data_IF_176319105556
#
_entry.id   IF_176319105556
#
_cell.length_a   1.000
_cell.length_b   1.000
_cell.length_c   1.000
_cell.angle_alpha   90.00
_cell.angle_beta   90.00
_cell.angle_gamma   90.00
#
_symmetry.space_group_name_H-M   'P 1'
#
loop_
_entity.id
_entity.type
_entity.pdbx_description
1 polymer ?
#
# COMPACT_ATOMS: atom_id res chain seq x y z
N UNK A 1 46.53 -6.82 -49.35
CA UNK A 1 46.75 -6.01 -48.23
C UNK A 1 46.59 -4.45 -49.20
N UNK A 2 46.01 -3.71 -48.58
CA UNK A 2 45.26 -3.03 -47.33
C UNK A 2 44.51 -1.95 -47.73
N UNK A 3 43.08 -2.02 -46.76
CA UNK A 3 41.71 -1.66 -47.26
C UNK A 3 41.79 0.02 -47.60
N UNK A 4 40.13 0.48 -47.74
CA UNK A 4 39.86 1.72 -48.26
C UNK A 4 39.24 2.52 -46.94
N UNK A 5 39.72 3.79 -47.19
CA UNK A 5 38.91 4.55 -46.10
C UNK A 5 37.25 4.56 -46.36
N UNK A 6 36.31 4.91 -45.32
CA UNK A 6 35.03 5.89 -45.30
C UNK A 6 34.79 6.06 -43.96
N UNK A 7 34.03 7.10 -43.77
CA UNK A 7 33.21 7.78 -42.29
C UNK A 7 32.47 6.94 -41.84
N UNK A 8 31.93 6.68 -40.73
CA UNK A 8 30.65 6.28 -40.25
C UNK A 8 30.70 7.17 -38.84
N UNK A 9 29.50 8.23 -38.80
CA UNK A 9 29.27 8.93 -37.71
C UNK A 9 27.99 7.75 -36.81
N UNK A 10 28.34 7.91 -35.70
CA UNK A 10 27.31 6.42 -34.59
C UNK A 10 26.74 7.20 -33.85
N UNK A 11 25.16 7.84 -34.24
CA UNK A 11 24.19 8.17 -33.63
C UNK A 11 23.65 7.24 -32.09
N UNK A 12 23.23 8.39 -31.42
CA UNK A 12 22.37 8.02 -30.42
C UNK A 12 21.54 6.68 -30.69
N UNK A 13 21.60 6.02 -29.19
CA UNK A 13 20.50 5.24 -28.31
C UNK A 13 20.03 5.96 -27.52
N UNK A 14 19.09 7.09 -27.13
CA UNK A 14 18.56 7.30 -26.43
C UNK A 14 17.19 6.23 -25.81
N UNK A 15 17.91 5.61 -24.38
CA UNK A 15 16.32 4.85 -23.70
C UNK A 15 15.79 5.78 -23.01
N UNK A 16 14.19 5.85 -24.30
CA UNK A 16 13.35 6.73 -24.09
C UNK A 16 12.78 6.48 -22.72
N UNK A 17 12.07 7.69 -22.13
CA UNK A 17 11.50 7.73 -21.37
C UNK A 17 10.07 7.84 -21.94
N UNK A 18 9.36 6.35 -21.98
CA UNK A 18 7.98 6.42 -21.94
C UNK A 18 6.86 6.50 -21.15
N UNK A 19 5.78 7.69 -21.69
CA UNK A 19 5.53 8.39 -20.08
C UNK A 19 4.32 7.18 -19.78
N UNK A 20 4.52 7.55 -18.12
CA UNK A 20 3.18 7.04 -17.54
C UNK A 20 2.48 8.79 -17.73
N UNK A 21 1.26 9.16 -18.62
CA UNK A 21 0.20 9.85 -18.68
C UNK A 21 -0.41 10.18 -17.58
N UNK A 22 -0.30 11.41 -16.92
CA UNK A 22 -1.12 11.78 -15.91
C UNK A 22 -2.73 11.64 -15.79
N UNK A 23 -2.64 10.44 -14.89
CA UNK A 23 -3.85 10.08 -14.33
C UNK A 23 -4.30 10.51 -13.12
N UNK A 24 -4.65 11.55 -12.64
CA UNK A 24 -5.44 11.32 -11.45
C UNK A 24 -6.70 10.49 -11.74
N UNK A 25 -7.10 9.67 -10.87
CA UNK A 25 -8.33 8.98 -10.35
C UNK A 25 -8.65 9.17 -8.57
N UNK A 26 -8.80 10.08 -7.92
CA UNK A 26 -9.70 10.31 -7.23
C UNK A 26 -11.08 10.06 -7.64
N UNK A 27 -11.61 8.65 -7.55
CA UNK A 27 -13.25 8.38 -7.31
C UNK A 27 -13.80 7.19 -8.43
N UNK A 28 -14.26 6.64 -7.74
CA UNK A 28 -15.16 5.58 -8.31
C UNK A 28 -14.93 4.46 -9.13
N UNK A 29 -14.96 3.68 -8.67
CA UNK A 29 -14.86 1.88 -8.74
C UNK A 29 -14.30 1.31 -8.13
N UNK A 30 -14.89 1.12 -6.74
CA UNK A 30 -14.17 -0.20 -6.06
C UNK A 30 -13.09 -1.52 -6.99
N UNK A 31 -11.92 -1.09 -6.87
CA UNK A 31 -11.06 -1.52 -7.58
C UNK A 31 -10.62 -3.00 -7.54
N UNK A 32 -10.71 -3.93 -8.88
CA UNK A 32 -10.03 -4.84 -8.45
C UNK A 32 -9.63 -5.18 -7.24
N UNK A 33 -8.25 -4.55 -7.05
CA UNK A 33 -7.41 -4.89 -5.67
C UNK A 33 -8.35 -4.68 -4.77
N UNK A 34 -9.17 -3.54 -4.51
CA UNK A 34 -9.65 -3.85 -3.32
C UNK A 34 -10.75 -5.22 -3.01
N UNK A 35 -11.61 -5.74 -4.60
CA UNK A 35 -12.45 -6.60 -4.07
C UNK A 35 -11.51 -8.30 -3.85
N UNK A 36 -10.06 -8.25 -4.09
CA UNK A 36 -9.25 -8.96 -3.90
C UNK A 36 -8.80 -9.34 -2.76
N UNK A 37 -8.60 -7.66 -2.00
CA UNK A 37 -8.45 -7.67 -0.62
C UNK A 37 -9.18 -8.20 -0.03
N UNK A 38 -10.80 -7.77 0.05
CA UNK A 38 -11.64 -8.30 0.72
C UNK A 38 -12.17 -9.44 0.82
N UNK A 39 -11.93 -10.40 -0.56
CA UNK A 39 -12.04 -11.76 -0.13
C UNK A 39 -10.89 -12.66 0.31
N UNK A 40 -9.73 -12.22 0.52
CA UNK A 40 -8.42 -12.41 1.23
C UNK A 40 -8.33 -12.24 2.73
N UNK A 41 -8.90 -11.09 3.20
CA UNK A 41 -9.67 -10.82 4.23
C UNK A 41 -10.75 -11.93 4.64
N UNK A 42 -11.39 -12.08 4.34
CA UNK A 42 -12.84 -12.57 4.33
C UNK A 42 -12.53 -14.54 4.49
N UNK A 43 -11.12 -14.80 3.36
CA UNK A 43 -10.45 -15.67 3.58
C UNK A 43 -9.98 -16.58 5.21
N UNK A 44 -8.97 -15.28 5.17
CA UNK A 44 -8.53 -15.45 6.34
C UNK A 44 -8.81 -14.93 7.51
N UNK A 45 -10.67 -14.84 7.78
CA UNK A 45 -11.14 -14.59 8.79
C UNK A 45 -11.25 -13.11 9.50
N UNK A 46 -10.56 -12.42 8.82
CA UNK A 46 -10.36 -11.08 9.31
C UNK A 46 -11.83 -10.44 9.53
N UNK A 47 -12.27 -10.02 10.54
CA UNK A 47 -13.34 -8.91 10.52
C UNK A 47 -12.85 -7.32 9.99
N UNK A 48 -14.01 -7.07 9.33
CA UNK A 48 -13.29 -5.42 8.26
C UNK A 48 -14.40 -4.60 7.70
N UNK A 49 -14.43 -3.33 7.76
CA UNK A 49 -15.25 -2.68 7.50
C UNK A 49 -14.58 -1.89 6.52
N UNK A 50 -15.38 -1.46 4.99
CA UNK A 50 -15.02 -0.70 3.79
C UNK A 50 -15.22 0.69 4.35
N UNK A 51 -14.43 1.85 4.54
CA UNK A 51 -15.18 3.07 4.39
C UNK A 51 -15.75 3.37 3.71
N UNK A 52 -15.27 3.08 2.59
CA UNK A 52 -16.21 3.63 1.29
C UNK A 52 -18.05 2.67 1.52
N UNK A 53 -17.97 1.86 1.86
CA UNK A 53 -19.57 1.10 2.04
C UNK A 53 -20.26 1.86 3.35
N UNK A 54 -19.27 2.17 4.78
CA UNK A 54 -19.78 2.74 5.57
C UNK A 54 -20.22 4.19 5.41
N UNK A 55 -19.61 5.04 4.72
CA UNK A 55 -19.33 6.31 4.18
C UNK A 55 -21.02 7.03 4.44
N UNK A 56 -21.89 6.20 3.74
CA UNK A 56 -23.37 6.93 3.70
C UNK A 56 -23.92 6.88 5.07
N UNK A 57 -23.22 5.60 5.80
CA UNK A 57 -24.06 6.09 6.96
C UNK A 57 -23.49 6.98 8.12
N UNK A 58 -21.91 6.79 8.28
CA UNK A 58 -21.42 7.79 8.78
C UNK A 58 -21.12 9.26 8.68
N UNK A 59 -21.18 9.14 7.71
CA UNK A 59 -20.91 10.78 6.98
C UNK A 59 -21.64 11.03 6.00
N UNK A 60 -23.35 10.92 6.46
CA UNK A 60 -24.15 11.31 5.15
C UNK A 60 -23.94 12.58 4.07
N UNK A 61 -23.52 13.80 5.04
CA UNK A 61 -22.71 15.28 4.47
C UNK A 61 -21.21 15.10 3.86
N UNK A 62 -20.75 13.73 4.02
CA UNK A 62 -19.46 13.80 3.32
C UNK A 62 -18.46 14.11 4.60
N UNK A 63 -17.32 13.05 4.15
CA UNK A 63 -16.07 13.62 5.44
C UNK A 63 -15.06 14.99 5.31
N UNK A 64 -15.73 15.91 5.79
CA UNK A 64 -15.27 16.83 5.99
C UNK A 64 -13.97 16.95 7.42
N UNK A 65 -13.92 16.28 7.28
CA UNK A 65 -12.71 16.43 8.23
C UNK A 65 -11.17 17.35 8.00
N UNK A 66 -10.71 18.22 9.04
CA UNK A 66 -9.33 19.04 8.63
C UNK A 66 -8.90 18.74 9.71
N UNK A 67 -7.46 18.68 9.50
CA UNK A 67 -7.00 18.53 10.24
C UNK A 67 -5.62 19.78 10.55
N UNK A 68 -5.32 20.07 11.84
CA UNK A 68 -4.24 21.55 11.72
C UNK A 68 -3.01 20.59 12.15
N UNK A 69 -2.49 20.94 10.66
CA UNK A 69 -1.03 20.85 11.04
C UNK A 69 -0.15 21.70 11.53
N UNK A 70 0.11 22.12 12.36
CA UNK A 70 1.50 22.94 13.35
C UNK A 70 2.50 22.95 12.68
N UNK A 71 3.13 24.61 12.11
CA UNK A 71 4.04 25.04 11.85
C UNK A 71 4.97 24.83 12.60
N UNK A 72 6.60 23.88 11.75
CA UNK A 72 7.61 23.89 12.95
C UNK A 72 8.22 25.50 12.86
N UNK A 73 8.43 25.37 14.23
CA UNK A 73 8.92 26.72 14.63
C UNK A 73 8.66 28.26 14.31
N UNK A 74 7.17 28.59 14.99
CA UNK A 74 6.95 29.83 14.16
C UNK A 74 6.70 29.70 13.16
N UNK A 75 6.17 29.29 12.31
CA UNK A 75 5.61 28.54 10.65
C UNK A 75 3.80 28.94 11.04
N UNK A 76 2.85 29.43 10.55
CA UNK A 76 1.80 29.27 10.87
C UNK A 76 1.33 27.75 10.66
N UNK A 77 0.46 27.66 11.16
CA UNK A 77 -0.49 26.67 11.51
C UNK A 77 -1.17 26.29 9.96
N UNK A 78 -1.29 25.40 9.47
CA UNK A 78 -1.86 24.87 8.37
C UNK A 78 -2.80 23.99 8.41
N UNK A 79 -4.47 24.23 8.09
CA UNK A 79 -5.49 23.26 8.04
C UNK A 79 -5.67 22.62 6.66
N UNK A 80 -5.13 21.26 6.29
CA UNK A 80 -5.18 20.29 5.45
C UNK A 80 -6.71 19.23 5.23
N UNK A 81 -7.22 19.09 4.43
CA UNK A 81 -8.47 18.00 4.28
C UNK A 81 -7.56 16.78 4.79
N UNK A 82 -8.37 16.02 5.50
CA UNK A 82 -8.31 14.40 5.87
C UNK A 82 -8.41 13.42 4.72
N UNK A 83 -7.28 12.44 4.07
CA UNK A 83 -8.28 12.19 2.98
C UNK A 83 -8.91 10.43 3.88
N UNK A 84 -9.98 10.30 3.15
CA UNK A 84 -10.31 8.74 4.20
C UNK A 84 -9.10 7.70 3.65
N UNK A 85 -9.24 6.76 4.55
CA UNK A 85 -8.74 5.49 4.60
C UNK A 85 -9.62 4.53 4.20
N UNK A 86 -8.92 3.36 3.61
CA UNK A 86 -10.43 2.17 2.69
C UNK A 86 -11.27 1.22 3.27
N UNK A 87 -10.18 0.85 4.35
CA UNK A 87 -10.75 -0.56 5.51
C UNK A 87 -10.31 -0.19 6.82
N UNK A 88 -11.17 -0.49 7.92
CA UNK A 88 -10.82 -1.04 9.38
C UNK A 88 -10.50 -2.44 9.38
N UNK A 89 -9.66 -2.75 9.91
CA UNK A 89 -9.62 -4.44 10.32
C UNK A 89 -9.80 -4.22 12.08
N UNK A 90 -10.36 -5.39 12.41
CA UNK A 90 -10.62 -5.88 13.78
C UNK A 90 -9.92 -6.76 13.70
N UNK A 91 -9.08 -6.67 14.94
CA UNK A 91 -8.27 -7.83 15.50
C UNK A 91 -8.93 -7.89 17.28
N UNK A 92 -8.23 -8.68 18.17
CA UNK A 92 -9.02 -9.11 19.52
C UNK A 92 -8.61 -7.66 20.44
N UNK A 93 -7.73 -6.98 20.45
CA UNK A 93 -7.23 -5.68 21.26
C UNK A 93 -6.71 -5.20 20.57
N UNK A 94 -6.47 -4.73 18.83
CA UNK A 94 -6.29 -3.64 18.27
C UNK A 94 -7.04 -3.81 16.72
N UNK A 95 -7.25 -2.37 16.59
CA UNK A 95 -8.01 -1.84 15.12
C UNK A 95 -7.43 -1.26 14.14
N UNK A 96 -6.67 -1.78 13.07
CA UNK A 96 -6.01 -1.64 11.60
C UNK A 96 -6.80 -0.55 10.83
N UNK A 97 -6.30 1.03 10.69
CA UNK A 97 -6.62 1.64 9.94
C UNK A 97 -5.67 1.35 8.00
N UNK A 98 -6.38 1.06 7.05
CA UNK A 98 -5.59 0.62 6.16
C UNK A 98 -6.17 1.44 5.25
N UNK A 99 -4.85 1.71 4.56
CA UNK A 99 -4.99 2.13 2.65
C UNK A 99 -4.27 1.62 1.94
N UNK A 100 -4.92 1.06 1.03
CA UNK A 100 -4.87 0.12 -0.12
C UNK A 100 -4.30 0.94 -1.58
N UNK A 101 -3.12 -0.18 -1.73
CA UNK A 101 -2.31 0.29 -2.58
C UNK A 101 -2.01 -0.76 -3.93
N UNK A 102 -2.87 -1.01 -4.76
CA UNK A 102 -2.71 -1.61 -5.81
C UNK A 102 -1.54 -1.65 -7.00
N UNK A 103 -0.72 -2.59 -7.02
CA UNK A 103 0.63 -2.76 -8.42
C UNK A 103 0.03 -4.18 -9.36
N UNK A 104 0.48 -3.13 -10.27
CA UNK A 104 0.88 -4.36 -11.48
C UNK A 104 1.63 -5.18 -11.25
N UNK A 105 2.08 -6.08 -11.49
CA UNK A 105 3.65 -6.51 -11.39
C UNK A 105 3.91 -7.94 -12.96
N UNK A 106 4.65 -7.64 -12.98
CA UNK A 106 4.69 -8.84 -14.25
C UNK A 106 4.94 -10.01 -14.19
N UNK A 107 4.87 -11.17 -15.01
CA UNK A 107 4.51 -12.57 -15.01
C UNK A 107 5.81 -13.04 -13.93
N UNK A 108 5.60 -13.51 -13.06
CA UNK A 108 6.04 -14.33 -12.28
C UNK A 108 6.99 -13.28 -11.01
N UNK A 109 6.82 -12.34 -10.60
CA UNK A 109 7.17 -11.52 -9.86
C UNK A 109 5.83 -11.58 -8.67
N UNK A 110 4.61 -12.45 -8.57
CA UNK A 110 3.97 -13.03 -7.60
C UNK A 110 4.78 -13.58 -6.86
N UNK A 111 5.57 -14.60 -7.23
CA UNK A 111 6.67 -15.22 -6.40
C UNK A 111 7.18 -14.20 -5.82
N UNK A 112 8.10 -13.45 -6.32
CA UNK A 112 8.89 -12.53 -5.33
C UNK A 112 8.10 -11.66 -4.44
N UNK A 113 6.57 -11.92 -4.27
CA UNK A 113 6.07 -11.01 -3.28
C UNK A 113 5.84 -11.89 -2.23
N UNK A 114 6.58 -12.94 -1.67
CA UNK A 114 7.08 -13.76 -0.78
C UNK A 114 8.10 -13.08 -0.23
N UNK A 115 9.44 -12.69 -1.10
CA UNK A 115 10.20 -12.57 -0.54
C UNK A 115 10.46 -10.78 -1.00
N UNK A 116 9.33 -10.34 -0.69
CA UNK A 116 9.46 -8.78 -0.27
C UNK A 116 10.42 -7.54 -1.60
N UNK A 117 10.35 -8.24 -2.62
CA UNK A 117 11.25 -7.32 -3.82
C UNK A 117 10.49 -6.44 -4.42
N UNK A 118 9.33 -5.83 -4.27
CA UNK A 118 8.34 -5.14 -4.59
C UNK A 118 8.18 -3.51 -4.74
N UNK A 119 7.54 -2.80 -5.73
CA UNK A 119 7.60 -1.42 -5.19
C UNK A 119 6.08 -1.28 -4.04
N UNK A 120 6.25 -0.71 -3.09
CA UNK A 120 5.97 -0.13 -2.11
C UNK A 120 5.77 1.71 -2.23
N UNK A 121 5.57 2.09 -3.04
CA UNK A 121 5.07 3.49 -3.12
C UNK A 121 3.62 4.28 -3.05
N UNK A 122 4.18 5.51 -1.95
CA UNK A 122 2.70 5.86 -1.43
C UNK A 122 2.81 7.33 -1.60
N UNK A 123 1.90 8.15 -1.52
CA UNK A 123 1.83 9.57 -1.93
C UNK A 123 2.11 10.03 -0.05
N UNK A 124 2.97 11.02 0.12
CA UNK A 124 2.95 11.94 0.79
C UNK A 124 1.49 12.15 2.06
N UNK A 125 0.31 12.44 0.72
CA UNK A 125 -0.49 12.73 1.21
C UNK A 125 -1.39 11.42 2.21
N UNK A 126 -1.25 10.16 1.97
CA UNK A 126 -1.64 8.86 2.32
C UNK A 126 -0.87 8.59 3.50
N UNK A 127 0.42 9.18 3.79
CA UNK A 127 1.45 8.74 5.13
C UNK A 127 0.34 10.13 6.05
N UNK A 128 0.75 10.79 5.62
CA UNK A 128 -0.10 12.08 6.48
C UNK A 128 -1.64 12.16 6.99
N UNK A 129 -2.15 11.55 5.76
CA UNK A 129 -3.93 11.29 5.98
C UNK A 129 -3.85 10.26 7.22
N UNK A 130 -3.31 9.03 6.84
CA UNK A 130 -3.29 8.11 7.55
C UNK A 130 -2.33 8.26 9.15
N UNK A 131 -1.43 8.89 9.72
CA UNK A 131 -1.03 9.26 10.79
C UNK A 131 -1.85 10.18 11.90
N UNK A 132 -2.61 10.98 10.95
CA UNK A 132 -3.58 12.14 11.43
C UNK A 132 -5.00 10.99 11.84
N UNK A 133 -4.88 9.78 10.87
CA UNK A 133 -5.97 8.76 11.28
C UNK A 133 -5.72 8.14 12.68
N UNK A 134 -4.71 7.56 12.34
CA UNK A 134 -3.70 6.84 13.42
C UNK A 134 -4.13 7.71 15.03
N UNK A 135 -3.80 9.24 15.25
CA UNK A 135 -3.60 9.77 16.13
C UNK A 135 -5.10 10.07 16.70
N UNK A 136 -5.91 10.43 16.10
CA UNK A 136 -7.64 10.54 16.11
C UNK A 136 -7.92 9.56 16.93
N UNK A 137 -7.80 8.18 15.91
CA UNK A 137 -8.43 7.08 16.77
C UNK A 137 -7.80 6.77 18.05
N UNK A 138 -6.65 7.17 18.78
CA UNK A 138 -5.87 6.77 19.71
C UNK A 138 -5.47 5.83 19.91
N UNK A 139 -5.23 5.07 21.40
CA UNK A 139 -4.60 3.89 21.55
C UNK A 139 -5.47 2.44 21.41
N UNK A 140 -4.44 1.49 20.70
CA UNK A 140 -5.35 0.37 20.40
C UNK A 140 -5.53 0.16 19.00
N UNK A 141 -5.28 1.55 18.13
CA UNK A 141 -5.27 2.03 16.92
C UNK A 141 -4.23 1.62 15.83
N UNK A 142 -3.70 1.38 15.08
CA UNK A 142 -2.47 1.31 14.75
C UNK A 142 -2.65 1.45 12.45
N UNK A 143 -2.03 1.69 12.12
CA UNK A 143 -2.27 2.61 10.67
C UNK A 143 -1.54 1.68 10.00
N UNK A 144 -1.84 0.92 8.57
CA UNK A 144 -0.93 -0.12 7.99
C UNK A 144 -1.30 0.71 6.43
N UNK A 145 -0.08 -0.01 5.24
CA UNK A 145 -0.06 0.17 4.25
C UNK A 145 -0.17 -1.23 3.94
N UNK A 146 -1.63 -1.70 2.93
CA UNK A 146 -1.39 -3.02 2.46
C UNK A 146 -1.41 -2.82 0.76
N UNK A 147 -0.60 -2.89 0.47
CA UNK A 147 0.41 -3.07 -1.12
C UNK A 147 -0.45 -4.45 -1.55
N UNK A 148 -1.39 -4.62 -2.74
CA UNK A 148 -2.09 -5.60 -3.45
C UNK A 148 -1.52 -5.81 -4.65
N UNK A 149 -0.52 -6.58 -5.18
CA UNK A 149 -0.06 -6.83 -5.92
C UNK A 149 -0.52 -7.73 -7.34
N UNK A 150 -0.69 -7.99 -8.42
CA UNK A 150 -1.41 -8.69 -9.23
C UNK A 150 -1.28 -8.70 -10.61
N UNK A 151 -1.35 -9.62 -11.22
CA UNK A 151 -0.75 -10.13 -12.27
C UNK A 151 -1.96 -10.76 -13.82
N UNK A 152 -1.92 -10.68 -14.58
CA UNK A 152 -2.81 -11.33 -15.38
C UNK A 152 -2.57 -12.56 -16.09
N UNK A 153 -1.61 -13.70 -15.66
CA UNK A 153 -0.91 -14.45 -15.40
C UNK A 153 -0.77 -15.55 -14.26
N UNK A 154 -0.86 -17.02 -14.34
CA UNK A 154 -0.72 -17.80 -13.37
C UNK A 154 1.24 -17.29 -12.59
N UNK A 155 1.04 -17.49 -11.70
CA UNK A 155 2.66 -17.27 -11.36
C UNK A 155 2.88 -19.00 -11.37
N UNK A 156 4.67 -18.64 -11.73
CA UNK A 156 4.99 -19.94 -11.99
C UNK A 156 5.29 -20.96 -10.55
N UNK A 157 5.12 -22.36 -10.47
CA UNK A 157 6.11 -23.26 -9.65
C UNK A 157 5.09 -23.02 -8.06
N UNK A 158 5.33 -23.96 -7.06
CA UNK A 158 4.97 -24.46 -6.19
C UNK A 158 4.88 -23.51 -5.31
N UNK A 159 5.45 -22.10 -5.35
CA UNK A 159 5.13 -21.09 -4.31
C UNK A 159 3.74 -20.32 -4.73
N UNK A 160 2.94 -21.07 -5.75
CA UNK A 160 1.62 -20.44 -6.09
C UNK A 160 0.77 -20.85 -5.08
N UNK A 161 0.99 -22.38 -4.35
CA UNK A 161 0.35 -22.94 -3.86
C UNK A 161 0.57 -22.97 -2.19
N UNK A 162 1.34 -22.35 -1.15
CA UNK A 162 1.23 -22.07 -0.74
C UNK A 162 0.35 -21.11 0.63
N UNK A 163 -0.58 -22.16 0.57
CA UNK A 163 -2.22 -21.50 1.22
C UNK A 163 -1.31 -21.28 2.98
N UNK A 164 -0.50 -22.09 3.42
CA UNK A 164 0.05 -22.23 4.79
C UNK A 164 -0.18 -20.77 5.98
N UNK A 165 0.32 -19.71 5.16
CA UNK A 165 0.77 -19.18 6.22
C UNK A 165 -0.30 -17.13 6.06
N UNK A 166 -1.18 -17.39 5.13
CA UNK A 166 -2.17 -16.23 4.52
C UNK A 166 -1.64 -15.38 3.85
N UNK A 167 -0.09 -15.76 3.24
CA UNK A 167 0.26 -15.00 2.07
C UNK A 167 0.22 -15.35 0.88
N UNK A 168 -0.63 -16.51 0.73
CA UNK A 168 -0.83 -17.48 -0.80
C UNK A 168 -1.32 -16.19 -1.96
N UNK A 169 -1.38 -16.93 -2.96
CA UNK A 169 -1.84 -16.05 -4.05
C UNK A 169 -3.19 -16.24 -4.54
N UNK A 170 -4.26 -15.77 -4.29
CA UNK A 170 -5.60 -15.51 -4.94
C UNK A 170 -5.85 -15.00 -6.28
N UNK A 171 -6.51 -16.21 -6.64
CA UNK A 171 -7.09 -15.96 -8.08
C UNK A 171 -8.31 -15.58 -8.17
N UNK A 172 -8.80 -14.86 -8.88
CA UNK A 172 -10.32 -13.98 -8.94
C UNK A 172 -10.14 -13.02 -10.16
N UNK A 173 -11.43 -13.31 -11.00
CA UNK A 173 -11.72 -12.79 -11.93
C UNK A 173 -10.83 -12.68 -13.22
N UNK A 174 -10.32 -13.86 -13.02
CA UNK A 174 -9.15 -14.16 -14.44
C UNK A 174 -7.96 -13.51 -14.12
N UNK A 175 -7.23 -13.24 -12.64
CA UNK A 175 -6.30 -12.53 -12.40
C UNK A 175 -5.95 -12.95 -10.88
N UNK A 176 -4.34 -13.01 -10.39
CA UNK A 176 -3.92 -13.52 -9.67
C UNK A 176 -3.58 -12.16 -8.73
N UNK A 177 -3.76 -12.39 -7.41
CA UNK A 177 -3.02 -11.32 -6.07
C UNK A 177 -2.30 -12.25 -5.13
N UNK A 178 -1.74 -10.99 -4.65
CA UNK A 178 -1.15 -11.08 -3.42
C UNK A 178 -0.75 -9.95 -2.68
N UNK A 179 -1.14 -10.20 -1.41
CA UNK A 179 -1.39 -8.86 -0.36
C UNK A 179 -0.17 -8.56 0.53
N UNK A 180 0.80 -8.10 0.89
CA UNK A 180 1.47 -7.20 2.12
C UNK A 180 0.95 -6.34 3.36
N UNK A 181 1.24 -6.37 4.12
CA UNK A 181 1.05 -5.40 4.46
C UNK A 181 2.52 -5.04 5.40
N UNK A 182 2.28 -3.55 5.82
CA UNK A 182 3.13 -2.71 6.39
C UNK A 182 2.36 -1.91 7.28
N UNK A 183 3.07 -1.47 8.77
CA UNK A 183 2.25 -0.77 9.60
C UNK A 183 3.06 0.18 9.26
N UNK A 184 2.42 1.84 9.70
CA UNK A 184 2.65 2.92 9.53
C UNK A 184 3.92 3.67 10.00
N UNK A 185 3.61 3.12 11.10
CA UNK A 185 5.39 3.18 12.04
C UNK A 185 6.84 2.45 11.45
N UNK A 186 6.63 1.75 10.76
CA UNK A 186 7.79 1.00 10.26
C UNK A 186 7.66 1.47 9.12
N UNK A 187 6.77 2.04 8.09
CA UNK A 187 7.03 2.46 7.14
C UNK A 187 7.57 4.15 7.24
N UNK A 188 7.08 4.89 7.79
CA UNK A 188 7.78 6.24 8.03
C UNK A 188 8.90 6.14 8.54
N UNK A 189 9.22 4.78 9.39
CA UNK A 189 10.74 5.19 9.97
C UNK A 189 11.57 5.05 8.72
N UNK A 190 11.25 4.36 7.64
CA UNK A 190 11.82 3.57 6.65
C UNK A 190 11.66 4.30 5.07
N UNK A 191 10.80 4.91 4.97
CA UNK A 191 10.52 5.86 4.08
C UNK A 191 11.67 6.55 3.41
N UNK A 192 11.70 6.86 1.90
CA UNK A 192 12.31 7.51 1.35
C UNK A 192 11.69 8.20 0.12
N UNK A 193 11.61 9.52 -0.27
CA UNK A 193 11.19 10.21 -1.21
C UNK A 193 11.65 9.42 -2.63
N UNK A 194 10.54 9.18 -3.32
CA UNK A 194 10.34 7.91 -4.72
C UNK A 194 10.38 9.61 -5.67
N UNK A 195 9.33 10.34 -5.63
CA UNK A 195 9.87 11.40 -6.62
C UNK A 195 8.76 12.77 -5.85
N UNK A 196 9.85 14.03 -5.82
CA UNK A 196 9.05 15.34 -5.50
C UNK A 196 7.85 15.69 -6.30
N UNK A 197 8.02 15.54 -7.96
CA UNK A 197 6.78 15.87 -8.78
C UNK A 197 6.08 15.70 -8.38
N UNK A 198 5.50 14.14 -8.01
CA UNK A 198 4.30 13.45 -7.46
C UNK A 198 3.92 13.24 -6.40
N UNK A 199 4.81 13.93 -5.30
CA UNK A 199 4.87 13.56 -3.52
C UNK A 199 4.64 12.28 -3.47
N UNK A 200 5.79 11.80 -3.87
CA UNK A 200 5.34 10.14 -3.35
C UNK A 200 6.50 9.62 -2.59
N UNK A 201 6.53 8.81 -2.04
CA UNK A 201 7.42 8.17 -1.02
C UNK A 201 7.47 6.51 -1.48
N UNK A 202 8.94 5.68 -1.23
CA UNK A 202 8.75 4.68 -1.01
C UNK A 202 9.70 3.50 0.39
N UNK A 203 9.91 2.76 0.25
CA UNK A 203 10.36 1.96 0.77
C UNK A 203 11.44 1.23 -0.15
N UNK A 204 13.17 1.40 0.14
CA UNK A 204 13.93 0.36 -0.50
C UNK A 204 13.68 -1.06 -0.28
N UNK A 205 13.90 -1.78 -1.38
CA UNK A 205 13.34 -3.24 -1.30
C UNK A 205 13.61 -4.24 -0.21
N UNK A 206 14.78 -3.94 -0.05
CA UNK A 206 15.82 -4.62 1.36
C UNK A 206 14.88 -4.21 2.80
N UNK A 207 14.38 -3.15 3.03
CA UNK A 207 13.65 -2.52 4.13
C UNK A 207 12.17 -2.88 3.83
N UNK A 208 11.75 -2.95 2.84
CA UNK A 208 10.28 -3.53 2.62
C UNK A 208 9.75 -5.07 3.17
N UNK A 209 10.98 -5.93 2.38
CA UNK A 209 11.05 -6.71 2.68
C UNK A 209 11.38 -7.67 4.20
N UNK A 210 12.27 -7.11 5.10
CA UNK A 210 12.01 -6.64 6.10
C UNK A 210 11.15 -6.37 7.06
N UNK A 211 10.18 -5.51 6.98
CA UNK A 211 9.14 -4.89 7.57
C UNK A 211 7.72 -5.31 6.78
N UNK A 212 7.76 -5.74 5.96
CA UNK A 212 6.46 -6.56 5.20
C UNK A 212 5.77 -7.40 5.72
N UNK A 213 4.88 -7.93 6.18
CA UNK A 213 4.23 -9.09 6.69
C UNK A 213 2.90 -9.14 5.66
N UNK A 214 2.68 -10.70 5.68
CA UNK A 214 1.54 -11.43 4.97
C UNK A 214 0.38 -10.54 5.89
N UNK A 215 -0.38 -10.44 4.28
CA UNK A 215 -1.70 -9.52 5.34
C UNK A 215 -2.55 -10.50 6.35
N UNK A 216 -2.70 -11.75 6.25
CA UNK A 216 -3.17 -12.27 7.77
C UNK A 216 -2.07 -12.43 8.92
N UNK A 217 -0.86 -11.88 8.43
CA UNK A 217 -0.13 -11.53 9.92
C UNK A 217 -0.04 -10.50 10.44
N UNK A 218 -0.75 -9.52 9.95
CA UNK A 218 -0.81 -7.81 9.97
C UNK A 218 -1.25 -7.24 11.54
N UNK A 219 -2.48 -8.28 11.78
CA UNK A 219 -3.22 -7.80 12.77
C UNK A 219 -2.39 -8.10 13.90
N UNK A 220 -2.00 -9.40 14.22
CA UNK A 220 -1.23 -9.96 15.08
C UNK A 220 0.37 -9.17 15.46
N UNK A 221 1.02 -8.65 14.10
CA UNK A 221 1.81 -7.77 14.47
C UNK A 221 1.70 -6.59 15.29
N UNK A 222 0.71 -5.50 14.86
CA UNK A 222 0.14 -4.88 15.21
C UNK A 222 -0.08 -5.01 16.97
N UNK A 223 -0.59 -6.10 16.97
CA UNK A 223 -0.93 -6.55 18.76
C UNK A 223 -0.04 -5.99 19.22
N UNK A 224 0.84 -6.97 18.74
CA UNK A 224 2.14 -6.86 19.55
C UNK A 224 3.10 -5.89 20.13
N UNK A 225 2.48 -4.99 19.25
CA UNK A 225 3.20 -3.73 19.27
C UNK A 225 2.25 -2.47 20.10
N UNK A 226 1.33 -2.91 19.94
CA UNK A 226 0.44 -1.68 21.08
C UNK A 226 -0.55 -3.28 21.56
N UNK A 227 -0.37 -3.80 22.84
CA UNK A 227 -0.92 -4.75 23.31
C UNK A 227 -2.16 -4.28 23.86
N UNK A 228 -2.79 -3.47 23.57
CA UNK A 228 -3.87 -2.41 24.24
C UNK A 228 -3.35 -2.62 25.72
N UNK A 229 -3.82 -1.31 26.27
CA UNK A 229 -4.07 -1.30 28.07
C UNK A 229 -5.32 -2.41 27.82
N UNK A 230 -4.97 -3.47 28.86
CA UNK A 230 -5.94 -3.95 28.85
C UNK A 230 -7.57 -3.74 29.52
N UNK A 231 -8.54 -4.24 29.26
CA UNK A 231 -10.00 -3.78 29.49
C UNK A 231 -9.81 -3.61 30.96
N UNK A 232 -10.30 -2.71 31.57
CA UNK A 232 -10.44 -3.12 33.35
C UNK A 232 -11.01 -4.11 33.72
#
# INVERSE_FOLDING_TARGET
MTKRRASARAGVADAGAQGAAAGTPGGRGGGHAERALEEMLRRAGVEHVSVAAARPVIAPGGWNLRAVLHGERGGPDRTVSLKAFDYALYGPRVRVLVEVKGRKVSPGALAAVARGRLESWATAEDVVSLERWEALFGPGHAAAFVFVYWSDRAPAGPAAADEGDGAGVLALGGRWYAARGVLLRDYTALMKQRSPRWRTVDLPATDFARVAVPLARLLEVAERLDPGQGAP
#
